data_IF_409118199034
#
_entry.id   IF_409118199034
#
_cell.length_a   1.000
_cell.length_b   1.000
_cell.length_c   1.000
_cell.angle_alpha   90.00
_cell.angle_beta   90.00
_cell.angle_gamma   90.00
#
_symmetry.space_group_name_H-M   'P 1'
#
loop_
_entity.id
_entity.type
_entity.pdbx_description
1 polymer ?
#
# COMPACT_ATOMS: atom_id res chain seq x y z
N UNK A 1 7.00 -2.65 -4.60
CA UNK A 1 5.74 -2.08 -4.41
C UNK A 1 4.78 -3.04 -5.03
N UNK A 2 4.86 -3.11 -6.79
CA UNK A 2 4.00 -2.99 -7.64
C UNK A 2 3.16 -4.67 -7.90
N UNK A 3 3.96 -5.94 -6.88
CA UNK A 3 3.59 -6.64 -7.06
C UNK A 3 2.00 -6.96 -5.90
N UNK A 4 2.55 -5.70 -4.98
CA UNK A 4 1.38 -6.34 -3.67
C UNK A 4 0.20 -5.54 -4.08
N UNK A 5 0.07 -4.59 -4.80
CA UNK A 5 -0.79 -3.66 -5.13
C UNK A 5 -1.35 -4.37 -6.67
N UNK A 6 -0.81 -5.17 -7.40
CA UNK A 6 -1.28 -6.06 -8.52
C UNK A 6 -1.62 -7.56 -7.58
N UNK A 7 -1.85 -7.57 -6.39
CA UNK A 7 -2.09 -8.88 -5.48
C UNK A 7 -3.08 -8.20 -4.86
N UNK A 8 -3.73 -6.89 -4.10
CA UNK A 8 -4.73 -6.69 -3.72
C UNK A 8 -5.81 -6.35 -5.01
N UNK A 9 -5.35 -5.49 -6.10
CA UNK A 9 -6.52 -5.53 -7.49
C UNK A 9 -6.80 -6.76 -7.76
N UNK A 10 -6.36 -8.16 -7.58
CA UNK A 10 -6.42 -9.33 -8.23
C UNK A 10 -7.41 -9.39 -6.98
N UNK A 11 -6.95 -9.57 -5.67
CA UNK A 11 -8.04 -10.13 -4.92
C UNK A 11 -9.43 -9.15 -4.77
N UNK A 12 -9.23 -7.96 -5.03
CA UNK A 12 -10.23 -6.93 -5.33
C UNK A 12 -11.36 -7.35 -6.24
N UNK A 13 -10.31 -8.16 -7.44
CA UNK A 13 -11.60 -8.46 -8.08
C UNK A 13 -12.49 -10.14 -7.68
N UNK A 14 -11.48 -10.90 -7.25
CA UNK A 14 -11.95 -12.21 -7.02
C UNK A 14 -12.88 -12.13 -5.19
N UNK A 15 -13.00 -10.43 -5.19
CA UNK A 15 -14.03 -10.85 -3.31
C UNK A 15 -13.54 -11.59 -2.52
N UNK A 16 -12.06 -11.41 -2.47
CA UNK A 16 -11.06 -11.62 -1.58
C UNK A 16 -10.15 -11.11 -0.69
N UNK A 17 -10.18 -9.76 -0.73
CA UNK A 17 -9.65 -8.39 -0.75
C UNK A 17 -9.76 -8.62 1.07
N UNK A 18 -10.38 -8.91 1.82
CA UNK A 18 -10.35 -8.89 3.02
C UNK A 18 -9.54 -10.12 4.03
N UNK A 19 -9.89 -11.12 3.48
CA UNK A 19 -8.60 -12.20 3.35
C UNK A 19 -7.39 -11.39 3.19
N UNK A 20 -7.45 -10.97 1.95
CA UNK A 20 -5.54 -10.70 1.60
C UNK A 20 -4.88 -9.52 2.26
N UNK A 21 -5.80 -8.35 3.16
CA UNK A 21 -5.55 -7.54 3.97
C UNK A 21 -5.08 -8.04 5.30
N UNK A 22 -6.25 -8.85 6.10
CA UNK A 22 -6.20 -9.52 7.21
C UNK A 22 -4.41 -10.62 6.86
N UNK A 23 -4.22 -11.57 6.23
CA UNK A 23 -2.82 -12.19 6.06
C UNK A 23 -1.19 -11.10 5.75
N UNK A 24 -1.82 -9.74 5.10
CA UNK A 24 -0.85 -9.10 4.77
C UNK A 24 -0.60 -7.97 6.29
N UNK A 25 -1.77 -7.85 7.20
CA UNK A 25 -1.97 -7.76 8.46
C UNK A 25 -0.78 -8.14 9.92
N UNK A 26 -0.77 -9.61 9.64
CA UNK A 26 -0.41 -10.46 10.46
C UNK A 26 1.28 -10.79 10.47
N UNK A 27 2.18 -9.94 9.47
CA UNK A 27 3.28 -10.01 9.45
C UNK A 27 4.05 -9.18 10.92
N UNK A 28 4.87 -9.82 11.73
CA UNK A 28 5.26 -8.99 12.85
C UNK A 28 5.63 -7.37 12.20
N UNK A 29 6.56 -7.83 10.71
CA UNK A 29 7.00 -6.49 10.29
C UNK A 29 7.04 -6.79 8.60
N UNK A 30 6.51 -6.03 7.88
CA UNK A 30 6.01 -5.74 6.53
C UNK A 30 7.02 -4.43 6.20
N UNK A 31 7.92 -5.09 4.73
CA UNK A 31 8.96 -4.26 4.22
C UNK A 31 8.30 -4.00 2.78
N UNK A 32 8.29 -2.78 2.73
CA UNK A 32 7.52 -2.08 1.42
C UNK A 32 8.94 -1.39 0.62
N UNK A 33 9.58 -2.03 -0.25
CA UNK A 33 10.33 -1.03 -0.96
C UNK A 33 10.00 -0.48 -2.19
N UNK A 34 10.89 0.82 -2.69
CA UNK A 34 10.81 1.41 -3.88
C UNK A 34 9.32 1.65 -4.47
N UNK A 35 9.13 2.52 -3.13
CA UNK A 35 8.17 3.61 -3.42
C UNK A 35 7.83 4.80 -3.80
N UNK A 36 7.44 4.94 -5.20
CA UNK A 36 7.75 6.50 -5.65
C UNK A 36 8.23 6.29 -6.99
N UNK A 37 8.06 4.78 -8.26
CA UNK A 37 8.43 4.78 -9.44
C UNK A 37 7.39 5.06 -10.46
N UNK A 38 6.06 4.58 -9.83
CA UNK A 38 5.19 4.78 -10.75
C UNK A 38 4.24 5.73 -10.05
N UNK A 39 2.94 6.23 -10.51
CA UNK A 39 2.23 7.20 -10.40
C UNK A 39 1.16 5.46 -10.20
N UNK A 40 0.78 5.76 -9.03
CA UNK A 40 -0.24 4.73 -8.39
C UNK A 40 -1.65 5.59 -8.64
N UNK A 41 -2.65 4.89 -9.66
CA UNK A 41 -3.99 5.33 -9.58
C UNK A 41 -4.66 5.35 -8.06
N UNK A 42 -5.87 5.80 -8.04
CA UNK A 42 -6.59 6.07 -7.20
C UNK A 42 -7.25 4.82 -6.30
N UNK A 43 -7.52 4.04 -7.26
CA UNK A 43 -8.16 2.79 -6.72
C UNK A 43 -6.86 1.85 -6.28
N UNK A 44 -5.42 1.76 -6.58
CA UNK A 44 -4.20 1.24 -5.55
C UNK A 44 -4.14 2.10 -4.68
N UNK A 45 -3.77 3.79 -5.06
CA UNK A 45 -3.58 4.18 -3.76
C UNK A 45 -4.48 3.65 -2.66
N UNK A 46 -5.89 3.99 -2.95
CA UNK A 46 -6.80 3.64 -1.73
C UNK A 46 -6.30 2.10 -1.04
N UNK A 47 -6.15 0.86 -1.94
CA UNK A 47 -5.78 -0.28 -1.37
C UNK A 47 -4.39 -0.11 -0.30
N UNK A 48 -3.67 0.56 -0.83
CA UNK A 48 -1.48 0.92 0.02
C UNK A 48 -2.32 1.54 1.05
N UNK A 49 -3.38 2.90 1.14
CA UNK A 49 -3.69 3.20 2.42
C UNK A 49 -4.38 2.32 3.24
N UNK A 50 -5.67 1.02 2.82
CA UNK A 50 -6.19 0.48 3.67
C UNK A 50 -5.28 -0.68 4.28
N UNK A 51 -4.30 -0.79 3.66
CA UNK A 51 -3.38 -2.09 4.28
C UNK A 51 -2.27 -0.95 5.64
N UNK A 52 -1.90 -0.13 5.34
CA UNK A 52 -1.13 1.22 6.31
C UNK A 52 -2.05 1.24 7.61
N UNK A 53 -3.54 1.93 7.19
CA UNK A 53 -4.39 1.80 7.88
C UNK A 53 -4.70 0.59 9.26
N UNK A 54 -4.37 -0.74 8.66
CA UNK A 54 -4.99 -1.62 9.49
C UNK A 54 -3.50 -1.94 10.09
N UNK A 55 -2.33 -1.60 9.96
CA UNK A 55 -0.89 -2.01 10.26
C UNK A 55 -0.81 -1.09 11.61
N UNK A 56 -1.32 0.43 11.38
CA UNK A 56 -0.98 1.58 11.71
C UNK A 56 -1.41 0.86 13.56
N UNK A 57 -0.37 1.22 14.28
CA UNK A 57 -0.27 1.20 15.80
C UNK A 57 -0.05 -0.50 16.25
N UNK A 58 -0.38 -0.86 15.28
CA UNK A 58 -0.18 -2.50 15.20
C UNK A 58 0.76 -2.74 14.92
N UNK A 59 1.22 -3.04 13.97
CA UNK A 59 2.59 -3.45 13.68
C UNK A 59 3.23 -2.70 12.84
N UNK A 60 4.71 -3.34 12.73
CA UNK A 60 5.56 -2.57 11.96
C UNK A 60 5.80 -2.07 10.52
N UNK A 61 5.85 -1.23 10.04
CA UNK A 61 6.00 -1.38 8.15
C UNK A 61 7.38 -0.12 8.49
N UNK A 62 8.50 -0.77 7.76
CA UNK A 62 9.25 -0.36 6.92
C UNK A 62 9.28 -0.27 5.35
N UNK A 63 9.04 1.34 5.17
CA UNK A 63 9.17 1.91 3.94
C UNK A 63 10.41 2.51 3.48
N UNK A 64 10.70 2.38 2.23
CA UNK A 64 11.80 2.66 1.60
C UNK A 64 11.43 3.48 0.19
N UNK A 65 11.94 4.60 -0.31
CA UNK A 65 10.92 5.81 -1.13
C UNK A 65 12.10 6.36 -1.93
N UNK A 66 11.98 6.47 -3.27
CA UNK A 66 13.27 7.26 -3.81
C UNK A 66 12.48 8.54 -3.55
N UNK A 67 11.38 9.08 -3.24
CA UNK A 67 10.60 10.25 -3.47
C UNK A 67 10.79 10.69 -1.98
N UNK A 68 10.79 12.22 -1.51
CA UNK A 68 10.84 12.69 -0.43
C UNK A 68 9.06 12.68 -0.09
N UNK A 69 8.74 12.53 1.62
CA UNK A 69 7.43 12.82 1.37
C UNK A 69 6.47 14.22 1.33
N UNK A 70 7.25 14.76 0.72
CA UNK A 70 6.54 15.99 -0.08
C UNK A 70 6.01 15.97 -0.80
N UNK A 71 6.23 14.87 -1.79
CA UNK A 71 5.71 14.25 -3.19
C UNK A 71 4.76 13.47 -3.65
N UNK A 72 4.83 12.69 -1.95
CA UNK A 72 3.61 11.34 -2.00
C UNK A 72 2.90 12.09 -2.34
N UNK A 73 1.97 13.41 -2.39
CA UNK A 73 1.13 13.79 -3.14
C UNK A 73 0.43 13.46 -4.47
N UNK A 74 1.59 13.87 -5.17
CA UNK A 74 1.82 13.60 -6.52
C UNK A 74 1.60 12.25 -6.82
N UNK A 75 2.42 11.62 -5.58
CA UNK A 75 2.13 9.78 -6.48
C UNK A 75 0.83 9.12 -6.24
N UNK A 76 0.01 9.59 -5.15
CA UNK A 76 -1.19 9.28 -4.81
C UNK A 76 -2.16 9.96 -5.32
N UNK A 77 -2.13 10.86 -6.24
CA UNK A 77 -3.12 11.52 -6.98
C UNK A 77 -3.96 12.30 -6.21
N UNK A 78 -3.70 12.71 -4.80
CA UNK A 78 -4.37 13.93 -3.76
C UNK A 78 -3.26 15.24 -3.83
N UNK A 79 -3.64 15.97 -4.41
CA UNK A 79 -3.20 17.66 -3.63
C UNK A 79 -4.07 17.61 -2.35
N UNK A 80 -3.20 17.83 -1.21
CA UNK A 80 -4.15 18.79 -0.27
C UNK A 80 -3.48 19.60 -0.14
#
# INVERSE_FOLDING_TARGET
LDRLIATLMKAKQENRLERQLQQLSYARVLILDEIGYLPMNREEASLFFRLLNRRYEKASIILTSNKGFADWGEMFGDHV
#
